data_IF_701565948346
#
_entry.id   IF_701565948346
#
_cell.length_a   1.000
_cell.length_b   1.000
_cell.length_c   1.000
_cell.angle_alpha   90.00
_cell.angle_beta   90.00
_cell.angle_gamma   90.00
#
_symmetry.space_group_name_H-M   'P 1'
#
loop_
_entity.id
_entity.type
_entity.pdbx_description
1 polymer ?
#
# COMPACT_ATOMS: atom_id res chain seq x y z
N UNK A 1 -9.78 -14.56 10.16
CA UNK A 1 -10.69 -13.98 10.97
C UNK A 1 -10.80 -12.40 10.14
N UNK A 2 -11.87 -11.92 10.10
CA UNK A 2 -12.04 -10.46 8.96
C UNK A 2 -11.49 -9.47 9.57
N UNK A 3 -10.81 -8.54 8.75
CA UNK A 3 -9.91 -7.56 8.39
C UNK A 3 -10.68 -6.32 9.65
N UNK A 4 -10.80 -6.85 10.89
CA UNK A 4 -11.36 -5.78 11.81
C UNK A 4 -10.91 -4.83 12.26
N UNK A 5 -10.70 -3.52 11.99
CA UNK A 5 -10.54 -2.13 12.52
C UNK A 5 -8.35 -1.74 12.57
N UNK A 6 -8.28 -1.10 11.35
CA UNK A 6 -7.58 -0.10 11.09
C UNK A 6 -8.64 1.31 11.14
N UNK A 7 -8.67 2.08 12.18
CA UNK A 7 -9.65 2.79 12.39
C UNK A 7 -9.68 4.31 12.86
N UNK A 8 -8.12 4.50 13.19
CA UNK A 8 -7.72 5.73 13.48
C UNK A 8 -7.15 6.38 12.55
N UNK A 9 -7.05 7.27 12.66
CA UNK A 9 -6.20 8.57 11.35
C UNK A 9 -4.96 8.92 12.44
N UNK A 10 -3.85 8.13 11.68
CA UNK A 10 -2.75 7.84 12.76
C UNK A 10 -1.73 9.51 12.98
N UNK A 11 -1.17 10.01 13.09
CA UNK A 11 -0.57 11.12 13.57
C UNK A 11 -1.52 12.08 12.62
N UNK A 12 -2.30 12.79 12.35
CA UNK A 12 -3.54 13.64 11.95
C UNK A 12 -3.66 13.25 10.17
N UNK A 13 -3.35 11.69 9.82
CA UNK A 13 -3.63 11.05 8.85
C UNK A 13 -1.99 10.84 7.97
N UNK A 14 -0.89 11.72 8.62
CA UNK A 14 0.38 11.77 7.61
C UNK A 14 1.09 10.32 7.43
N UNK A 15 0.54 9.48 8.11
CA UNK A 15 1.32 8.18 7.96
C UNK A 15 0.51 7.02 7.33
N UNK A 16 -0.41 7.54 6.85
CA UNK A 16 -2.11 7.20 6.26
C UNK A 16 -1.56 7.04 5.14
N UNK A 17 -2.29 5.47 4.20
CA UNK A 17 -2.28 5.67 2.48
C UNK A 17 -2.82 6.49 1.96
N UNK A 18 -2.07 7.00 1.18
CA UNK A 18 -2.93 8.20 0.25
C UNK A 18 -4.24 8.70 -0.35
N UNK A 19 -5.03 6.70 -0.44
CA UNK A 19 -5.76 6.69 -0.80
C UNK A 19 -7.08 6.58 0.31
N UNK A 20 -6.35 6.29 1.64
CA UNK A 20 -7.05 5.85 2.99
C UNK A 20 -8.26 7.45 3.07
N UNK A 21 -9.84 7.14 3.94
CA UNK A 21 -10.34 8.23 3.84
C UNK A 21 -9.94 9.02 5.30
N UNK A 22 -9.88 10.27 4.74
CA UNK A 22 -9.37 10.90 5.73
C UNK A 22 -7.92 11.49 5.45
N UNK A 23 -7.35 10.77 4.66
CA UNK A 23 -5.81 11.00 4.78
C UNK A 23 -5.42 12.47 4.22
N UNK A 24 -4.04 13.41 4.60
CA UNK A 24 -4.24 14.39 3.85
C UNK A 24 -3.32 13.71 2.47
N UNK A 25 -2.45 12.41 2.62
CA UNK A 25 -1.57 11.77 2.07
C UNK A 25 -1.83 11.81 0.35
N UNK A 26 -2.86 11.96 0.07
CA UNK A 26 -3.57 12.34 -1.59
C UNK A 26 -2.84 13.20 -2.03
N UNK A 27 -2.72 14.72 -1.16
CA UNK A 27 -2.33 16.06 -2.02
C UNK A 27 -0.60 15.79 -2.20
N UNK A 28 0.09 14.96 -1.69
CA UNK A 28 1.85 14.48 -1.45
C UNK A 28 2.29 13.64 -2.64
N UNK A 29 0.93 12.73 -3.22
CA UNK A 29 1.32 12.09 -4.39
C UNK A 29 2.17 12.89 -5.62
N UNK A 30 3.31 12.33 -5.95
CA UNK A 30 4.18 13.05 -7.37
C UNK A 30 2.62 12.99 -8.82
N UNK A 31 2.85 13.66 -9.28
CA UNK A 31 1.84 13.74 -10.67
C UNK A 31 2.15 12.71 -11.22
N UNK A 32 3.67 11.82 -11.05
CA UNK A 32 3.86 10.60 -12.13
C UNK A 32 3.29 9.39 -11.58
N UNK A 33 3.05 9.13 -10.44
CA UNK A 33 2.74 8.27 -9.61
C UNK A 33 0.99 8.01 -10.09
N UNK A 34 0.62 8.67 -10.38
CA UNK A 34 -0.82 9.08 -10.67
C UNK A 34 -1.97 7.84 -9.78
N UNK A 35 -2.43 7.02 -10.42
CA UNK A 35 -3.06 5.99 -9.83
C UNK A 35 -2.09 4.57 -9.88
N UNK A 36 -0.94 4.31 -10.39
CA UNK A 36 -0.08 3.46 -10.08
C UNK A 36 0.63 2.90 -9.46
N UNK A 37 -0.11 3.29 -7.48
CA UNK A 37 0.44 2.68 -6.69
C UNK A 37 -0.88 1.86 -5.74
N UNK A 38 -0.57 0.76 -5.23
CA UNK A 38 -0.89 -0.13 -4.12
C UNK A 38 -0.72 0.40 -3.00
N UNK A 39 -1.15 0.54 -1.81
CA UNK A 39 -0.68 0.70 0.00
C UNK A 39 -1.71 0.31 1.01
N UNK A 40 -1.31 0.03 1.57
CA UNK A 40 -1.84 -0.62 2.40
C UNK A 40 -0.87 -1.20 4.17
N UNK A 41 -1.45 -0.40 5.31
CA UNK A 41 -1.39 -0.50 6.42
C UNK A 41 -0.44 -2.41 6.65
N UNK A 42 0.68 -2.88 7.16
CA UNK A 42 0.82 -3.94 7.84
C UNK A 42 0.35 -3.81 9.17
N UNK A 43 -0.13 -2.95 9.87
CA UNK A 43 -0.35 -2.79 11.68
C UNK A 43 -1.80 -2.73 11.61
N UNK A 44 -1.95 -4.18 12.26
CA UNK A 44 -4.27 -3.99 12.51
C UNK A 44 -4.31 -3.42 14.23
N UNK A 45 -3.64 -2.94 14.55
CA UNK A 45 -3.61 -1.70 15.71
C UNK A 45 -4.74 -0.62 15.28
N UNK A 46 -5.89 -0.56 16.52
CA UNK A 46 -6.91 0.34 16.59
C UNK A 46 -6.83 1.64 17.21
N UNK A 47 -5.47 1.71 18.35
CA UNK A 47 -5.42 2.68 19.25
C UNK A 47 -3.78 3.33 19.28
N UNK A 48 -3.76 3.82 18.19
CA UNK A 48 -2.30 3.91 17.86
C UNK A 48 -0.90 3.22 18.09
N UNK A 49 -0.70 1.78 18.38
CA UNK A 49 -0.03 0.72 18.90
C UNK A 49 0.83 0.35 18.07
N UNK A 50 2.09 0.09 18.32
CA UNK A 50 2.94 -0.87 17.27
C UNK A 50 3.38 -1.94 17.33
N UNK A 51 3.94 -2.57 17.05
CA UNK A 51 4.96 -3.87 17.63
C UNK A 51 6.12 -4.18 16.38
N UNK A 52 7.13 -4.17 17.41
CA UNK A 52 8.19 -4.78 16.57
C UNK A 52 8.16 -6.26 15.88
N UNK A 53 7.09 -6.86 14.99
CA UNK A 53 6.88 -8.02 14.71
C UNK A 53 6.30 -7.97 13.81
N UNK A 54 6.49 -9.12 12.90
CA UNK A 54 6.04 -9.38 11.17
C UNK A 54 5.05 -9.98 11.24
N UNK A 55 3.88 -8.99 11.10
CA UNK A 55 2.44 -9.68 10.88
C UNK A 55 1.86 -10.82 9.80
N UNK A 56 2.43 -11.79 9.70
CA UNK A 56 2.18 -12.64 8.58
C UNK A 56 1.02 -13.11 8.27
N UNK A 57 -0.33 -13.16 9.13
CA UNK A 57 -1.09 -13.42 8.70
C UNK A 57 -2.08 -12.75 8.00
N UNK A 58 -1.64 -11.25 7.88
CA UNK A 58 -2.48 -10.66 7.10
C UNK A 58 -1.37 -9.89 5.92
N UNK A 59 -1.45 -10.79 4.47
CA UNK A 59 -0.54 -10.16 3.56
C UNK A 59 -1.25 -9.48 2.50
N UNK A 60 -0.22 -8.12 2.70
CA UNK A 60 -0.31 -6.90 2.25
C UNK A 60 -0.61 -6.49 0.90
N UNK A 61 -1.72 -6.22 0.04
CA UNK A 61 -2.13 -6.12 -1.53
C UNK A 61 -2.52 -7.12 -1.93
N UNK A 62 -3.34 -7.58 -0.95
CA UNK A 62 -3.99 -9.19 -1.45
C UNK A 62 -5.49 -8.53 -1.56
N UNK A 63 -6.23 -7.52 -1.45
CA UNK A 63 -7.20 -6.83 -1.70
C UNK A 63 -8.19 -7.34 -0.53
N UNK A 64 -7.40 -8.04 0.35
CA UNK A 64 -8.49 -8.50 1.94
C UNK A 64 -7.87 -8.21 2.97
N UNK A 65 -8.46 -8.20 4.00
CA UNK A 65 -7.71 -7.89 5.63
C UNK A 65 -8.15 -6.37 5.74
N UNK A 66 -8.24 -5.50 4.80
CA UNK A 66 -7.88 -4.16 4.87
C UNK A 66 -9.15 -3.55 6.02
N UNK A 67 -8.24 -2.56 6.43
CA UNK A 67 -8.99 -1.63 7.47
C UNK A 67 -10.04 -0.86 6.73
N UNK A 68 -10.94 -0.18 7.33
CA UNK A 68 -11.94 0.42 7.57
C UNK A 68 -11.33 1.87 6.47
N UNK A 69 -10.22 2.30 7.14
CA UNK A 69 -10.15 3.65 6.12
C UNK A 69 -9.22 3.45 5.15
N UNK A 70 -8.49 2.25 4.99
CA UNK A 70 -7.95 1.66 3.44
C UNK A 70 -9.04 0.75 2.95
N UNK A 71 -10.31 0.94 3.14
CA UNK A 71 -11.00 0.05 1.99
C UNK A 71 -11.28 0.71 0.51
N UNK A 72 -10.95 1.86 0.22
CA UNK A 72 -10.80 2.74 -1.27
C UNK A 72 -9.56 2.00 -1.67
N UNK A 73 -8.52 2.17 -0.92
CA UNK A 73 -6.51 1.64 -1.41
C UNK A 73 -7.24 -0.23 -2.05
N UNK A 74 -8.51 -0.85 -1.03
CA UNK A 74 -8.16 -2.18 -1.28
C UNK A 74 -9.15 -2.41 -2.53
N UNK A 75 -10.19 -1.81 -2.85
CA UNK A 75 -11.39 -2.28 -3.67
C UNK A 75 -11.19 -1.09 -5.17
N UNK A 76 -10.45 -0.44 -5.11
CA UNK A 76 -10.12 0.81 -6.05
C UNK A 76 -8.91 0.35 -7.37
N UNK A 77 -8.78 -0.83 -7.30
CA UNK A 77 -7.60 -1.78 -7.53
C UNK A 77 -8.15 -2.97 -8.51
N UNK A 78 -8.08 -3.02 -9.84
CA UNK A 78 -8.53 -4.06 -10.69
C UNK A 78 -7.45 -5.27 -10.64
N UNK A 79 -6.61 -5.10 -10.67
CA UNK A 79 -5.52 -5.96 -10.45
C UNK A 79 -4.84 -6.83 -9.31
N UNK A 80 -5.68 -6.49 -8.17
CA UNK A 80 -5.95 -6.88 -7.05
C UNK A 80 -5.48 -8.68 -7.35
N UNK A 81 -5.18 -9.41 -6.76
CA UNK A 81 -4.11 -9.36 -5.88
C UNK A 81 -2.54 -9.07 -5.76
N UNK A 82 -2.48 -8.63 -7.16
CA UNK A 82 -1.30 -8.30 -7.99
C UNK A 82 -0.96 -7.05 -7.94
N UNK A 83 0.04 -6.03 -7.66
CA UNK A 83 0.35 -4.96 -8.48
C UNK A 83 0.56 -4.95 -9.80
N UNK A 84 -0.20 -4.86 -10.61
CA UNK A 84 0.16 -5.17 -11.92
C UNK A 84 0.39 -3.60 -12.96
N UNK A 85 0.99 -3.52 -13.48
CA UNK A 85 0.89 -2.35 -14.32
C UNK A 85 1.07 -2.29 -16.15
N UNK A 86 0.53 -2.34 -16.58
CA UNK A 86 0.25 -2.86 -18.41
C UNK A 86 0.64 -1.22 -19.14
N UNK A 87 2.02 -1.19 -19.48
CA UNK A 87 1.92 -0.16 -20.66
C UNK A 87 1.45 -0.13 -22.09
N UNK A 88 0.72 0.61 -22.43
CA UNK A 88 0.04 0.75 -23.39
C UNK A 88 0.95 0.91 -24.47
N UNK A 89 2.10 1.26 -24.75
CA UNK A 89 2.96 1.86 -25.67
C UNK A 89 4.60 1.16 -25.02
N UNK A 90 5.12 0.64 -26.12
CA UNK A 90 6.14 0.39 -26.36
C UNK A 90 7.43 1.53 -25.51
N UNK A 91 7.95 1.77 -25.13
CA UNK A 91 8.62 2.24 -24.24
C UNK A 91 10.41 1.56 -24.07
N UNK A 92 11.52 2.25 -24.66
CA UNK A 92 12.66 3.00 -23.71
C UNK A 92 13.31 3.07 -22.60
N UNK A 93 12.52 3.79 -21.88
CA UNK A 93 12.62 3.94 -20.46
C UNK A 93 13.04 3.43 -19.98
N UNK A 94 13.84 3.45 -18.57
CA UNK A 94 13.88 2.52 -17.45
C UNK A 94 12.61 2.71 -17.07
N UNK A 95 12.54 1.11 -16.06
CA UNK A 95 11.58 0.97 -15.67
C UNK A 95 11.68 1.05 -14.02
N UNK A 96 10.79 1.38 -13.52
CA UNK A 96 11.12 2.05 -11.86
C UNK A 96 10.04 1.00 -11.17
N UNK A 97 10.28 0.42 -10.47
CA UNK A 97 9.77 -0.54 -9.16
C UNK A 97 10.04 0.13 -7.76
N UNK A 98 9.11 1.13 -6.95
CA UNK A 98 9.17 1.46 -6.19
C UNK A 98 8.90 0.73 -4.42
N UNK A 99 9.12 0.27 -3.48
CA UNK A 99 8.31 0.12 -2.38
C UNK A 99 8.58 1.30 -1.52
N UNK A 100 7.50 1.84 -0.85
CA UNK A 100 7.03 2.84 -0.83
C UNK A 100 7.25 2.90 0.99
N UNK A 101 7.62 3.36 2.21
CA UNK A 101 7.70 3.66 3.66
C UNK A 101 7.65 4.90 4.17
N UNK A 102 7.40 5.04 5.11
CA UNK A 102 6.99 6.78 5.66
C UNK A 102 7.91 6.36 6.71
N UNK A 103 8.97 5.29 7.37
CA UNK A 103 9.49 5.09 8.57
C UNK A 103 11.18 4.91 7.80
N UNK A 104 12.07 4.74 8.47
CA UNK A 104 13.37 4.12 8.57
C UNK A 104 13.25 2.45 8.47
N UNK A 105 14.02 1.54 7.78
CA UNK A 105 14.69 -0.02 7.99
C UNK A 105 14.18 -0.87 9.33
N UNK A 106 13.36 0.05 10.30
CA UNK A 106 13.74 -0.73 11.64
C UNK A 106 12.42 -1.14 12.12
N UNK A 107 11.31 -0.31 11.49
CA UNK A 107 10.02 -1.08 12.06
C UNK A 107 8.80 -1.70 10.35
N UNK A 108 9.09 -1.20 9.51
CA UNK A 108 8.76 -1.10 7.99
C UNK A 108 8.92 -2.42 7.67
N UNK A 109 8.78 -3.58 7.38
CA UNK A 109 9.39 -5.24 7.17
C UNK A 109 8.36 -5.06 6.23
N UNK A 110 8.77 -4.65 4.47
CA UNK A 110 7.73 -4.88 3.61
C UNK A 110 8.79 -5.96 2.37
N UNK A 111 8.67 -7.52 2.65
CA UNK A 111 9.29 -8.28 1.38
C UNK A 111 8.42 -8.29 0.13
N UNK A 112 9.36 -7.88 -0.50
CA UNK A 112 8.96 -7.89 -1.74
C UNK A 112 9.74 -10.04 -2.48
N UNK A 113 8.64 -10.67 -2.25
CA UNK A 113 9.64 -11.94 -2.97
C UNK A 113 10.14 -12.05 -3.87
N UNK A 114 9.24 -11.42 -5.33
CA UNK A 114 9.16 -11.93 -6.77
C UNK A 114 8.60 -10.46 -7.01
N UNK A 115 9.41 -9.90 -8.64
CA UNK A 115 8.56 -9.56 -9.40
C UNK A 115 8.84 -10.15 -10.73
N UNK A 116 7.98 -10.08 -11.64
CA UNK A 116 7.97 -10.66 -13.13
C UNK A 116 7.83 -9.19 -14.28
N UNK A 117 8.23 -9.57 -15.84
CA UNK A 117 8.68 -8.36 -16.39
C UNK A 117 8.01 -9.38 -17.90
N UNK A 118 6.66 -8.66 -17.86
CA UNK A 118 6.60 -9.54 -19.76
C UNK A 118 6.95 -8.61 -21.02
N UNK A 119 7.45 -9.39 -21.54
CA UNK A 119 8.19 -8.43 -22.85
C UNK A 119 7.16 -9.20 -24.41
N UNK A 120 6.31 -7.92 -24.96
CA UNK A 120 5.61 -8.97 -26.29
C UNK A 120 6.68 -9.11 -27.45
#
# INVERSE_FOLDING_TARGET
MTGLHEADIYGDGRYNCPCSQGSPQNSTLQSFIGNDYFCESGNPATDETHQFILYTSDPLWDGKGCGVLESNCCTSRPSLPWFNKVLNTTTTDYLELRVCAEQSSDDEDVPVSFYELYVK
#
